data_IF_995906842639
#
_entry.id   IF_995906842639
#
_cell.length_a   1.000
_cell.length_b   1.000
_cell.length_c   1.000
_cell.angle_alpha   90.00
_cell.angle_beta   90.00
_cell.angle_gamma   90.00
#
_symmetry.space_group_name_H-M   'P 1'
#
loop_
_entity.id
_entity.type
_entity.pdbx_description
1 polymer ?
#
# COMPACT_ATOMS: atom_id res chain seq x y z
N UNK A 1 16.00 -0.57 15.67
CA UNK A 1 16.95 -0.23 16.59
C UNK A 1 17.23 -1.67 16.91
N UNK A 2 16.01 -2.92 16.84
CA UNK A 2 16.25 -4.12 17.78
C UNK A 2 17.33 -4.35 17.11
N UNK A 3 17.61 -4.59 15.77
CA UNK A 3 18.94 -5.05 14.83
C UNK A 3 20.02 -5.01 15.63
N UNK A 4 20.59 -3.36 16.02
CA UNK A 4 21.33 -3.43 16.76
C UNK A 4 22.04 -3.76 18.40
N UNK A 5 20.80 -3.89 18.74
CA UNK A 5 20.93 -4.10 20.31
C UNK A 5 21.06 -5.86 19.95
N UNK A 6 20.73 -6.49 19.16
CA UNK A 6 20.68 -8.09 19.31
C UNK A 6 22.07 -8.35 18.83
N UNK A 7 22.73 -7.46 18.19
CA UNK A 7 24.22 -7.12 17.94
C UNK A 7 25.26 -7.15 18.71
N UNK A 8 24.53 -6.26 19.64
CA UNK A 8 25.56 -5.82 20.98
C UNK A 8 26.18 -4.47 20.50
N UNK A 9 25.82 -3.72 19.66
CA UNK A 9 26.05 -2.45 19.23
C UNK A 9 25.70 -1.23 20.03
N UNK A 10 24.50 -1.61 20.80
CA UNK A 10 23.95 -0.85 22.02
C UNK A 10 22.84 -1.79 22.93
N UNK A 11 22.87 -1.35 24.33
CA UNK A 11 22.50 -1.88 25.38
C UNK A 11 21.22 -1.92 25.38
N UNK A 12 20.41 -0.60 24.49
CA UNK A 12 19.09 -0.71 24.65
C UNK A 12 18.36 -0.21 23.13
N UNK A 13 16.68 -0.15 23.27
CA UNK A 13 16.29 0.25 22.34
C UNK A 13 15.30 1.09 22.56
N UNK A 14 15.27 2.81 22.62
CA UNK A 14 14.80 3.49 23.19
C UNK A 14 13.24 3.80 22.15
N UNK A 15 12.95 3.12 20.99
CA UNK A 15 11.66 3.33 21.16
C UNK A 15 10.84 1.79 22.02
N UNK A 16 11.41 1.23 22.43
CA UNK A 16 10.19 -0.13 23.09
C UNK A 16 9.94 1.24 24.45
N UNK A 17 10.93 2.05 25.01
CA UNK A 17 9.65 3.23 26.00
C UNK A 17 9.27 4.11 25.53
N UNK A 18 9.05 4.03 24.38
CA UNK A 18 8.51 4.81 23.47
C UNK A 18 6.58 4.22 23.25
N UNK A 19 5.50 4.72 23.99
CA UNK A 19 4.58 4.38 22.97
C UNK A 19 4.36 4.72 22.05
N UNK A 20 3.71 3.94 20.90
CA UNK A 20 3.23 4.29 19.78
C UNK A 20 1.75 4.88 19.92
N UNK A 21 1.77 5.90 19.29
CA UNK A 21 0.42 6.74 18.93
C UNK A 21 -0.69 6.12 18.51
N UNK A 22 -1.47 5.74 19.11
CA UNK A 22 -2.53 5.00 18.49
C UNK A 22 -3.23 6.10 17.65
N UNK A 23 -3.42 6.32 16.69
CA UNK A 23 -4.17 6.61 15.67
C UNK A 23 -5.84 6.59 16.15
N UNK A 24 -6.11 6.85 16.89
CA UNK A 24 -7.99 6.51 16.20
C UNK A 24 -8.42 6.77 15.14
N UNK A 25 -8.34 5.55 14.01
CA UNK A 25 -9.02 6.06 13.26
C UNK A 25 -10.87 6.20 13.39
N UNK A 26 -11.33 7.09 13.04
CA UNK A 26 -12.66 7.08 12.84
C UNK A 26 -13.45 6.15 12.36
N UNK A 27 -14.43 5.14 13.53
CA UNK A 27 -15.15 4.20 13.23
C UNK A 27 -14.46 2.99 11.82
N UNK A 28 -14.14 2.12 12.27
CA UNK A 28 -13.57 1.06 10.40
C UNK A 28 -14.71 0.75 10.25
N UNK A 29 -15.93 0.65 10.09
CA UNK A 29 -17.42 0.51 10.04
C UNK A 29 -17.42 1.48 8.43
N UNK A 30 -17.22 2.64 8.47
CA UNK A 30 -17.37 3.58 7.42
C UNK A 30 -16.66 3.85 6.23
N UNK A 31 -16.16 2.24 6.21
CA UNK A 31 -15.63 2.16 4.26
C UNK A 31 -15.95 2.07 3.49
N UNK A 32 -16.83 3.17 2.81
CA UNK A 32 -18.37 3.36 1.95
C UNK A 32 -17.74 2.07 0.87
N UNK A 33 -19.05 1.32 0.76
CA UNK A 33 -19.08 0.20 -0.27
C UNK A 33 -19.77 0.31 -1.92
N UNK A 34 -19.14 0.24 -2.36
CA UNK A 34 -19.79 0.47 -3.93
C UNK A 34 -21.08 -0.37 -4.05
N UNK A 35 -21.97 0.08 -4.20
CA UNK A 35 -23.08 -0.72 -4.82
C UNK A 35 -22.66 -1.23 -6.46
N UNK A 36 -23.73 -2.22 -7.10
CA UNK A 36 -23.51 -2.46 -8.32
C UNK A 36 -23.59 -1.90 -9.29
N UNK A 37 -24.74 -0.63 -8.84
CA UNK A 37 -24.84 0.10 -10.11
C UNK A 37 -23.68 1.47 -9.90
N UNK A 38 -23.52 1.85 -8.59
CA UNK A 38 -22.20 2.87 -8.82
C UNK A 38 -20.97 2.48 -9.17
N UNK A 39 -20.73 1.09 -8.97
CA UNK A 39 -19.27 0.52 -9.67
C UNK A 39 -19.76 0.24 -11.09
N UNK A 40 -20.65 0.30 -11.56
CA UNK A 40 -21.40 0.22 -13.16
C UNK A 40 -20.79 1.91 -13.57
N UNK A 41 -21.75 2.77 -13.09
CA UNK A 41 -21.21 4.17 -13.39
C UNK A 41 -19.87 4.45 -13.08
N UNK A 42 -18.75 3.87 -12.15
CA UNK A 42 -17.17 4.38 -12.37
C UNK A 42 -16.96 3.56 -13.55
N UNK A 43 -17.18 2.11 -14.50
CA UNK A 43 -16.58 1.60 -15.13
C UNK A 43 -16.99 2.66 -16.48
N UNK A 44 -17.79 2.84 -16.82
CA UNK A 44 -17.90 4.10 -17.73
C UNK A 44 -17.66 5.27 -18.04
N UNK A 45 -17.10 5.95 -17.20
CA UNK A 45 -16.40 6.97 -17.25
C UNK A 45 -14.56 7.09 -17.56
N UNK A 46 -14.18 5.93 -17.22
CA UNK A 46 -12.79 5.80 -17.76
C UNK A 46 -12.14 6.04 -18.82
N UNK A 47 -11.00 7.18 -18.79
CA UNK A 47 -10.00 7.92 -19.75
C UNK A 47 -9.65 7.18 -21.13
N UNK A 48 -9.97 5.67 -20.65
CA UNK A 48 -9.13 4.60 -21.61
C UNK A 48 -9.61 3.35 -21.53
N UNK A 49 -10.07 2.32 -22.50
CA UNK A 49 -9.70 0.93 -22.38
C UNK A 49 -8.98 0.32 -21.14
N UNK A 50 -7.85 0.59 -21.28
CA UNK A 50 -7.25 -0.11 -19.73
C UNK A 50 -7.46 0.23 -18.56
N UNK A 51 -7.96 1.64 -18.71
CA UNK A 51 -8.40 1.97 -17.04
C UNK A 51 -9.77 1.32 -17.19
N UNK A 52 -10.61 1.57 -17.74
CA UNK A 52 -11.78 0.25 -17.81
C UNK A 52 -11.66 -1.19 -17.36
N UNK A 53 -10.54 -1.57 -18.11
CA UNK A 53 -10.17 -3.09 -18.00
C UNK A 53 -10.00 -3.71 -16.38
N UNK A 54 -8.90 -2.52 -15.54
CA UNK A 54 -8.75 -2.75 -14.61
C UNK A 54 -9.48 -2.42 -13.68
N UNK A 55 -10.36 -1.30 -13.82
CA UNK A 55 -11.40 -0.74 -12.72
C UNK A 55 -12.04 -2.56 -12.67
N UNK A 56 -12.77 -2.72 -13.63
CA UNK A 56 -13.33 -4.01 -13.82
C UNK A 56 -13.20 -5.07 -13.04
N UNK A 57 -11.77 -5.15 -13.35
CA UNK A 57 -11.14 -6.67 -12.74
C UNK A 57 -11.01 -6.20 -10.98
N UNK A 58 -10.76 -4.85 -10.63
CA UNK A 58 -10.62 -4.59 -9.61
C UNK A 58 -12.15 -5.09 -8.65
N UNK A 59 -13.40 -4.62 -9.74
CA UNK A 59 -14.80 -4.58 -8.76
C UNK A 59 -14.97 -6.31 -8.64
N UNK A 60 -14.89 -6.95 -9.93
CA UNK A 60 -15.53 -8.08 -9.86
C UNK A 60 -14.44 -9.39 -9.35
N UNK A 61 -13.37 -9.41 -9.47
CA UNK A 61 -12.15 -10.46 -9.14
C UNK A 61 -11.84 -10.15 -8.32
N UNK A 62 -11.92 -8.48 -7.34
CA UNK A 62 -11.38 -8.87 -6.05
C UNK A 62 -9.71 -8.56 -5.94
N UNK A 63 -8.92 -8.30 -7.25
CA UNK A 63 -7.67 -8.15 -7.05
C UNK A 63 -7.22 -6.93 -6.40
N UNK A 64 -6.20 -6.82 -6.01
CA UNK A 64 -5.77 -5.61 -5.63
C UNK A 64 -4.95 -5.25 -6.47
N UNK A 65 -4.53 -3.63 -5.95
CA UNK A 65 -3.63 -2.78 -7.00
C UNK A 65 -2.26 -3.12 -7.50
N UNK A 66 -2.04 -3.67 -7.09
CA UNK A 66 -0.34 -4.15 -7.51
C UNK A 66 -0.39 -5.57 -8.36
N UNK A 67 -1.71 -6.27 -8.24
CA UNK A 67 -1.59 -7.37 -8.89
C UNK A 67 -2.16 -7.49 -10.07
N UNK A 68 -3.44 -6.39 -10.27
CA UNK A 68 -3.85 -5.44 -11.44
C UNK A 68 -2.75 -5.50 -12.51
N UNK A 69 -1.90 -4.17 -11.63
CA UNK A 69 -0.75 -3.16 -12.30
C UNK A 69 0.16 -4.45 -12.70
N UNK A 70 0.33 -5.74 -12.08
CA UNK A 70 1.68 -6.48 -12.66
C UNK A 70 1.06 -7.55 -13.85
N UNK A 71 -0.30 -7.39 -14.19
CA UNK A 71 -1.11 -8.55 -15.28
C UNK A 71 -0.09 -8.57 -16.40
N UNK A 72 -0.50 -9.52 -16.98
CA UNK A 72 0.18 -9.97 -18.35
C UNK A 72 -0.95 -10.79 -18.74
N UNK A 73 -1.00 -10.65 -20.56
CA UNK A 73 -1.79 -11.01 -21.43
C UNK A 73 -1.41 -12.82 -20.94
N UNK A 74 -0.83 -12.72 -21.17
CA UNK A 74 -0.21 -14.89 -21.11
C UNK A 74 -0.73 -15.49 -19.73
N UNK A 75 -1.06 -14.46 -18.67
CA UNK A 75 -2.27 -14.81 -17.73
C UNK A 75 -3.36 -14.99 -17.49
N UNK A 76 -3.61 -14.44 -18.86
CA UNK A 76 -5.44 -14.51 -19.00
C UNK A 76 -6.04 -15.58 -20.24
N UNK A 77 -6.86 -16.66 -19.59
CA UNK A 77 -7.29 -17.58 -20.62
C UNK A 77 -8.87 -17.24 -20.17
N UNK A 78 -8.86 -17.09 -21.92
CA UNK A 78 -10.30 -16.68 -22.19
C UNK A 78 -11.10 -17.66 -22.51
N UNK A 79 -10.62 -18.81 -22.76
CA UNK A 79 -11.62 -20.12 -23.19
C UNK A 79 -11.80 -20.80 -21.88
N UNK A 80 -10.77 -21.06 -20.90
CA UNK A 80 -10.78 -20.92 -19.80
C UNK A 80 -12.12 -20.63 -18.89
N UNK A 81 -12.20 -19.34 -19.20
CA UNK A 81 -12.64 -17.77 -18.45
C UNK A 81 -11.49 -17.67 -17.00
N UNK A 82 -10.19 -17.99 -17.38
CA UNK A 82 -9.50 -18.17 -15.70
C UNK A 82 -8.80 -16.91 -15.66
N UNK A 83 -7.86 -16.38 -14.89
CA UNK A 83 -7.16 -14.98 -14.69
C UNK A 83 -6.03 -15.66 -13.77
N UNK A 84 -5.03 -15.89 -14.37
CA UNK A 84 -3.66 -16.15 -13.03
C UNK A 84 -3.09 -14.90 -12.68
N UNK A 85 -2.93 -14.81 -11.40
CA UNK A 85 -2.24 -13.99 -10.47
C UNK A 85 -0.91 -15.03 -10.32
N UNK A 86 0.08 -13.85 -11.02
CA UNK A 86 1.33 -14.84 -10.59
C UNK A 86 2.99 -13.94 -9.86
N UNK A 87 2.15 -12.53 -10.15
CA UNK A 87 3.47 -11.27 -9.56
C UNK A 87 1.90 -10.44 -8.85
N UNK A 88 2.94 -9.78 -8.07
CA UNK A 88 2.45 -8.21 -7.23
C UNK A 88 3.59 -7.62 -7.47
N UNK A 89 2.91 -5.88 -7.62
CA UNK A 89 4.21 -4.83 -7.68
C UNK A 89 3.20 -4.32 -6.43
N UNK A 90 4.37 -3.56 -5.38
CA UNK A 90 4.62 -2.44 -4.42
C UNK A 90 5.04 -1.27 -4.89
N UNK A 91 3.99 -0.39 -5.55
CA UNK A 91 4.25 0.85 -6.07
C UNK A 91 4.32 1.53 -4.65
N UNK A 92 5.05 1.19 -3.97
CA UNK A 92 6.16 2.47 -3.13
C UNK A 92 6.81 3.31 -3.60
N UNK A 93 6.44 4.79 -3.51
CA UNK A 93 7.32 5.71 -3.57
C UNK A 93 7.88 5.46 -2.57
N UNK A 94 9.39 5.52 -3.14
CA UNK A 94 10.29 5.63 -1.67
C UNK A 94 10.40 7.33 -1.50
N UNK A 95 9.03 7.66 -0.88
CA UNK A 95 9.69 8.73 0.26
C UNK A 95 10.29 8.84 0.54
N UNK A 96 11.26 9.44 -0.23
CA UNK A 96 13.00 9.99 0.65
C UNK A 96 11.89 10.85 1.35
N UNK A 97 12.07 11.21 2.71
CA UNK A 97 11.91 11.84 3.89
C UNK A 97 13.16 12.61 3.73
N UNK A 98 13.77 14.06 2.66
CA UNK A 98 14.91 14.32 2.97
C UNK A 98 14.49 14.83 4.61
N UNK A 99 15.47 14.33 4.92
CA UNK A 99 15.45 14.74 6.20
C UNK A 99 15.33 16.06 6.82
N UNK A 100 14.83 16.34 7.31
CA UNK A 100 14.52 18.01 8.06
C UNK A 100 15.91 17.58 8.45
N UNK A 101 16.99 18.87 7.98
CA UNK A 101 17.98 18.76 9.24
C UNK A 101 18.34 18.23 10.14
N UNK A 102 18.96 16.87 10.34
CA UNK A 102 19.89 17.02 11.87
C UNK A 102 20.66 18.86 11.68
N UNK A 103 20.25 19.04 12.48
CA UNK A 103 20.88 20.73 13.30
C UNK A 103 21.92 19.74 13.87
N UNK A 104 23.33 20.31 13.69
CA UNK A 104 24.87 19.74 14.76
C UNK A 104 23.84 20.28 15.82
N UNK A 105 23.95 18.68 16.92
CA UNK A 105 23.86 18.83 18.40
C UNK A 105 25.14 19.03 18.83
N UNK A 106 24.61 20.32 19.49
CA UNK A 106 25.56 21.07 20.49
C UNK A 106 24.66 21.00 21.78
N UNK A 107 24.31 20.23 22.44
CA UNK A 107 23.98 20.30 23.93
C UNK A 107 25.33 20.92 24.81
N UNK A 108 25.18 22.11 25.96
CA UNK A 108 25.53 22.73 26.81
C UNK A 108 25.25 22.12 28.09
N UNK A 109 25.86 21.32 28.87
CA UNK A 109 25.36 20.62 29.82
C UNK A 109 26.53 21.77 30.48
N UNK A 110 25.84 23.05 31.05
CA UNK A 110 26.72 23.75 32.65
C UNK A 110 25.61 24.80 32.63
#
# INVERSE_FOLDING_TARGET
MKFAVDRGWREDNPVEATRQRREDYDDDGDVARYTPDQVEAIVAEPASEQDRAAVTIAAFAGLRRGEILALRWKNVDFTARKLRVRKTTSWAKRLRRRGAGCAPWTWPIR
#
